data_IF_640665146296
#
_entry.id   IF_640665146296
#
_cell.length_a   1.000
_cell.length_b   1.000
_cell.length_c   1.000
_cell.angle_alpha   90.00
_cell.angle_beta   90.00
_cell.angle_gamma   90.00
#
_symmetry.space_group_name_H-M   'P 1'
#
loop_
_entity.id
_entity.type
_entity.pdbx_description
1 polymer ?
#
# COMPACT_ATOMS: atom_id res chain seq x y z
N UNK A 1 50.90 44.63 -17.40
CA UNK A 1 50.33 43.91 -16.58
C UNK A 1 48.75 43.33 -17.07
N UNK A 2 48.75 41.86 -16.71
CA UNK A 2 47.06 41.53 -17.49
C UNK A 2 46.71 41.14 -16.35
N UNK A 3 45.48 41.44 -15.68
CA UNK A 3 44.98 41.26 -14.67
C UNK A 3 43.64 40.46 -15.19
N UNK A 4 43.92 38.90 -14.73
CA UNK A 4 43.03 38.15 -15.02
C UNK A 4 41.87 37.80 -13.87
N UNK A 5 40.85 38.47 -14.36
CA UNK A 5 39.45 38.36 -13.06
C UNK A 5 38.91 37.25 -13.23
N UNK A 6 39.35 36.39 -12.22
CA UNK A 6 38.36 35.44 -11.65
C UNK A 6 37.15 35.03 -10.95
N UNK A 7 36.10 34.87 -12.17
CA UNK A 7 34.91 35.09 -12.44
C UNK A 7 34.09 33.86 -11.35
N UNK A 8 33.96 34.07 -9.98
CA UNK A 8 33.48 32.34 -8.92
C UNK A 8 31.70 32.32 -9.32
N UNK A 9 31.70 31.74 -9.88
CA UNK A 9 30.18 31.54 -10.37
C UNK A 9 29.96 30.10 -9.00
N UNK A 10 28.89 30.91 -8.10
CA UNK A 10 28.58 30.12 -7.13
C UNK A 10 27.22 29.39 -7.84
N UNK A 11 27.38 28.05 -7.47
CA UNK A 11 26.04 27.27 -8.33
C UNK A 11 25.51 27.47 -6.81
N UNK A 12 24.15 27.69 -6.57
CA UNK A 12 22.92 28.02 -5.69
C UNK A 12 22.04 26.80 -6.22
N UNK A 13 22.58 25.53 -5.71
CA UNK A 13 21.47 24.40 -5.79
C UNK A 13 20.21 24.70 -4.79
N UNK A 14 19.29 25.22 -6.00
CA UNK A 14 18.08 25.06 -4.92
C UNK A 14 17.89 23.65 -4.94
N UNK A 15 17.61 23.02 -4.04
CA UNK A 15 16.73 22.00 -3.32
C UNK A 15 15.56 21.87 -3.49
N UNK A 16 14.54 22.21 -4.34
CA UNK A 16 13.16 21.72 -4.41
C UNK A 16 12.76 21.00 -3.53
N UNK A 17 12.20 20.84 -2.26
CA UNK A 17 11.59 20.00 -1.30
C UNK A 17 10.58 19.62 -2.11
N UNK A 18 9.71 18.90 -2.89
CA UNK A 18 8.79 19.23 -3.02
C UNK A 18 7.87 18.34 -1.47
N UNK A 19 7.24 19.28 -1.27
CA UNK A 19 5.87 19.42 -0.28
C UNK A 19 5.14 18.36 -0.22
N UNK A 20 5.13 16.75 -1.12
CA UNK A 20 4.00 16.29 -1.06
C UNK A 20 2.99 15.88 0.33
N UNK A 21 2.20 16.89 -0.79
CA UNK A 21 1.10 16.99 0.43
C UNK A 21 0.09 15.89 0.75
N UNK A 22 -0.12 15.40 1.55
CA UNK A 22 -0.93 14.20 1.95
C UNK A 22 -2.33 14.34 1.19
N UNK A 23 -2.83 13.21 0.42
CA UNK A 23 -3.62 13.12 -0.24
C UNK A 23 -4.98 12.53 0.40
N UNK A 24 -6.09 12.82 0.58
CA UNK A 24 -6.89 12.82 1.05
C UNK A 24 -8.59 12.01 0.24
N UNK A 25 -8.91 11.15 0.25
CA UNK A 25 -9.78 10.28 -0.39
C UNK A 25 -11.01 9.69 0.69
N UNK A 26 -11.89 9.17 0.37
CA UNK A 26 -12.61 8.23 0.84
C UNK A 26 -13.43 6.76 0.10
N UNK A 27 -13.50 5.91 0.67
CA UNK A 27 -13.56 4.50 0.53
C UNK A 27 -14.64 3.87 1.28
N UNK A 28 -15.97 3.39 1.23
CA UNK A 28 -16.21 2.86 2.57
C UNK A 28 -17.22 3.59 3.31
N UNK A 29 -17.23 4.68 2.74
CA UNK A 29 -17.69 6.12 4.13
C UNK A 29 -16.86 6.26 4.77
N UNK A 30 -15.33 5.96 4.89
CA UNK A 30 -14.00 6.14 5.51
C UNK A 30 -13.82 6.93 4.70
N UNK A 31 -13.31 8.42 5.89
CA UNK A 31 -12.27 9.01 5.03
C UNK A 31 -10.86 8.99 5.59
N UNK A 32 -9.48 8.84 4.82
CA UNK A 32 -8.24 8.72 4.48
C UNK A 32 -7.49 9.21 3.99
N UNK A 33 -6.54 9.64 4.55
CA UNK A 33 -5.12 10.38 4.60
C UNK A 33 -3.98 9.84 4.38
N UNK A 34 -3.42 9.85 3.39
CA UNK A 34 -2.43 8.86 2.40
C UNK A 34 -1.24 9.37 3.74
N UNK A 35 0.16 8.54 4.07
CA UNK A 35 1.36 8.91 4.57
C UNK A 35 1.99 9.69 3.78
N UNK A 36 2.75 10.84 4.83
CA UNK A 36 3.84 10.91 4.13
C UNK A 36 4.92 10.38 3.07
N UNK A 37 5.16 10.46 1.94
CA UNK A 37 6.07 10.19 1.26
C UNK A 37 5.30 8.64 0.43
N UNK A 38 4.25 8.29 0.70
CA UNK A 38 3.40 7.77 -0.32
C UNK A 38 2.81 8.63 -1.36
N UNK A 39 3.49 8.49 -2.95
CA UNK A 39 3.55 8.80 -3.83
C UNK A 39 1.83 8.39 -4.39
N UNK A 40 0.91 9.41 -4.39
CA UNK A 40 -0.35 9.06 -4.78
C UNK A 40 0.00 9.05 -6.58
N UNK A 41 -0.84 7.91 -7.11
CA UNK A 41 -0.99 7.83 -8.66
C UNK A 41 -2.93 7.88 -8.77
N UNK A 42 -2.65 7.67 -10.10
CA UNK A 42 -4.22 7.49 -10.69
C UNK A 42 -4.82 6.21 -10.98
N UNK A 43 -5.57 5.74 -10.26
CA UNK A 43 -6.35 4.32 -10.24
C UNK A 43 -6.38 3.71 -11.28
N UNK A 44 -6.01 2.84 -11.69
CA UNK A 44 -5.86 1.85 -13.38
C UNK A 44 -7.36 1.31 -13.27
N UNK A 45 -8.06 1.47 -12.51
CA UNK A 45 -9.42 1.14 -12.68
C UNK A 45 -10.59 1.80 -11.84
N UNK A 46 -11.84 1.44 -11.89
CA UNK A 46 -13.11 2.15 -11.39
C UNK A 46 -12.80 1.39 -9.82
N UNK A 47 -12.59 -0.20 -9.56
CA UNK A 47 -12.67 -0.58 -8.64
C UNK A 47 -11.70 -0.08 -7.36
N UNK A 48 -10.99 0.29 -8.15
CA UNK A 48 -9.28 1.30 -6.83
C UNK A 48 -10.20 2.64 -6.48
N UNK A 49 -10.37 2.52 -4.88
CA UNK A 49 -10.81 4.06 -4.53
C UNK A 49 -9.20 4.95 -4.67
N UNK A 50 -8.61 4.45 -4.00
CA UNK A 50 -7.25 5.11 -4.27
C UNK A 50 -6.13 4.39 -4.61
N UNK A 51 -4.80 4.83 -4.81
CA UNK A 51 -4.09 3.86 -5.28
C UNK A 51 -2.03 4.77 -5.37
N UNK A 52 -1.03 4.38 -4.62
CA UNK A 52 -0.31 4.47 -3.92
C UNK A 52 1.06 3.94 -4.27
N UNK A 53 2.22 4.64 -4.55
CA UNK A 53 3.13 3.82 -5.01
C UNK A 53 4.35 4.88 -3.34
N UNK A 54 5.15 3.65 -3.04
CA UNK A 54 6.23 3.53 -1.87
C UNK A 54 7.22 3.64 -3.19
N UNK A 55 8.25 4.59 -3.16
CA UNK A 55 9.51 4.47 -3.64
C UNK A 55 10.65 4.73 -2.41
N UNK A 56 11.62 3.97 -2.71
CA UNK A 56 13.00 4.27 -2.43
C UNK A 56 13.96 3.38 -2.62
N UNK A 57 15.47 3.35 -2.31
CA UNK A 57 16.27 2.44 -3.13
C UNK A 57 16.22 0.56 -3.10
N UNK A 58 15.44 0.55 -2.44
CA UNK A 58 15.28 -1.01 -2.44
C UNK A 58 13.73 -1.04 -3.25
N UNK A 59 13.35 -0.68 -3.99
CA UNK A 59 12.43 -0.63 -4.98
C UNK A 59 10.95 0.31 -5.14
N UNK A 60 10.03 -0.36 -5.07
CA UNK A 60 8.55 0.17 -5.64
C UNK A 60 7.56 -1.28 -5.25
N UNK A 61 6.99 -0.59 -3.88
CA UNK A 61 5.60 -1.23 -3.53
C UNK A 61 4.33 -0.73 -3.97
N UNK A 62 3.39 -1.20 -4.71
CA UNK A 62 2.17 -0.70 -5.03
C UNK A 62 1.24 -0.86 -3.40
N UNK A 63 0.32 0.07 -3.56
CA UNK A 63 -0.73 0.31 -1.93
C UNK A 63 -2.15 0.62 -2.88
N UNK A 64 -3.04 -0.29 -2.83
CA UNK A 64 -4.35 -0.21 -3.08
C UNK A 64 -5.30 -0.36 -2.48
N UNK A 65 -6.22 0.51 -2.40
CA UNK A 65 -7.41 0.69 -1.81
C UNK A 65 -8.97 0.20 -2.23
N UNK A 66 -9.47 -0.87 -1.98
CA UNK A 66 -10.56 -1.37 -3.17
C UNK A 66 -11.51 -0.98 -2.30
N UNK A 67 -13.11 -0.38 -2.94
CA UNK A 67 -14.41 -1.12 -1.93
C UNK A 67 -15.54 -1.62 -3.44
N UNK A 68 -15.84 -2.28 -2.65
CA UNK A 68 -17.10 -3.00 -3.82
C UNK A 68 -18.43 -2.33 -3.59
N UNK A 69 -18.78 -1.86 -2.37
CA UNK A 69 -20.22 -1.73 -1.51
C UNK A 69 -20.72 -2.96 -0.51
N UNK A 70 -21.53 -2.60 -0.03
CA UNK A 70 -22.18 -3.46 1.03
C UNK A 70 -21.99 -5.23 0.42
N UNK A 71 -21.56 -5.73 1.36
CA UNK A 71 -21.84 -7.60 1.35
C UNK A 71 -21.17 -8.05 -0.68
N UNK A 72 -20.54 -7.00 -1.31
CA UNK A 72 -20.33 -7.57 -2.05
C UNK A 72 -19.19 -7.67 -2.26
N UNK A 73 -18.12 -8.20 -1.51
CA UNK A 73 -16.42 -8.77 -1.54
C UNK A 73 -16.10 -9.77 -0.71
N UNK A 74 -17.26 -10.67 -0.46
CA UNK A 74 -17.16 -11.95 0.23
C UNK A 74 -16.58 -11.29 1.44
N UNK A 75 -16.22 -12.60 2.56
CA UNK A 75 -15.90 -12.30 3.95
C UNK A 75 -14.70 -12.44 3.98
N UNK A 76 -13.89 -11.63 5.34
CA UNK A 76 -12.53 -11.73 5.70
C UNK A 76 -11.76 -12.94 5.52
N UNK A 77 -12.57 -13.92 5.45
CA UNK A 77 -11.13 -15.61 5.56
C UNK A 77 -11.28 -15.43 3.71
N UNK A 78 -12.30 -15.53 3.20
CA UNK A 78 -12.02 -15.74 1.92
C UNK A 78 -11.31 -14.91 1.09
N UNK A 79 -10.93 -13.35 1.24
CA UNK A 79 -9.69 -12.33 0.71
C UNK A 79 -8.65 -12.77 1.22
N UNK A 80 -8.51 -13.46 2.75
CA UNK A 80 -7.45 -13.60 3.19
C UNK A 80 -6.57 -14.75 2.47
N UNK A 81 -7.24 -16.01 1.91
CA UNK A 81 -7.04 -16.97 1.29
C UNK A 81 -6.77 -16.50 0.08
N UNK A 82 -7.35 -15.97 -0.60
CA UNK A 82 -7.28 -15.25 -2.06
C UNK A 82 -6.19 -14.60 -2.33
N UNK A 83 -5.56 -13.61 -1.30
CA UNK A 83 -4.02 -13.06 -1.45
C UNK A 83 -3.05 -13.90 -0.96
N UNK A 84 -3.62 -14.99 -0.17
CA UNK A 84 -2.17 -15.65 0.19
C UNK A 84 -1.66 -16.92 -1.30
N UNK A 85 -2.81 -17.57 -1.73
CA UNK A 85 -2.89 -17.98 -3.31
C UNK A 85 -2.44 -17.51 -3.43
N UNK A 86 -1.70 -15.61 -3.93
CA UNK A 86 -0.87 -15.06 -4.81
C UNK A 86 0.01 -15.30 -4.61
N UNK A 87 0.89 -16.58 -4.22
CA UNK A 87 2.27 -16.45 -3.42
C UNK A 87 2.13 -18.07 -4.59
N UNK A 88 3.84 -18.38 -4.54
CA UNK A 88 4.08 -19.48 -5.53
C UNK A 88 4.31 -21.07 -4.37
N UNK A 89 4.40 -20.25 -3.19
CA UNK A 89 4.65 -21.17 -1.81
C UNK A 89 2.73 -21.36 -1.57
N UNK A 90 3.52 -22.25 -0.62
CA UNK A 90 1.50 -22.66 -0.06
C UNK A 90 1.28 -22.13 1.30
N UNK A 91 0.77 -21.35 1.10
CA UNK A 91 0.17 -20.56 3.08
C UNK A 91 1.08 -21.07 3.77
N UNK A 92 1.02 -22.04 4.86
CA UNK A 92 1.98 -22.74 5.85
C UNK A 92 3.70 -22.18 5.16
N UNK A 93 3.91 -22.01 4.28
CA UNK A 93 5.26 -21.44 3.87
C UNK A 93 6.01 -19.92 3.98
N UNK A 94 4.64 -19.47 4.15
CA UNK A 94 4.60 -17.77 3.54
C UNK A 94 4.99 -17.14 4.89
N UNK A 95 5.19 -17.89 6.13
CA UNK A 95 5.47 -16.98 7.43
C UNK A 95 4.05 -15.85 7.34
N UNK A 96 2.93 -16.19 6.78
CA UNK A 96 1.59 -15.17 7.10
C UNK A 96 1.57 -15.21 8.58
N UNK A 97 1.26 -13.80 8.60
CA UNK A 97 0.46 -13.13 10.00
C UNK A 97 -0.94 -12.49 10.03
N UNK A 98 -1.55 -13.15 10.90
CA UNK A 98 -2.82 -12.10 10.42
C UNK A 98 -3.35 -11.85 12.02
N UNK A 99 -3.41 -10.61 12.09
CA UNK A 99 -3.70 -9.84 13.12
C UNK A 99 -4.87 -9.11 13.02
N UNK A 100 -6.07 -9.42 14.24
CA UNK A 100 -7.12 -9.04 14.26
C UNK A 100 -6.75 -7.60 15.34
N UNK A 101 -7.52 -6.50 15.25
CA UNK A 101 -7.81 -5.44 16.25
C UNK A 101 -9.26 -4.95 16.11
N UNK A 102 -9.85 -4.70 17.02
CA UNK A 102 -11.07 -3.50 16.82
C UNK A 102 -10.54 -2.16 17.07
N UNK A 103 -11.06 -1.09 16.25
CA UNK A 103 -10.68 0.22 16.31
C UNK A 103 -11.78 1.03 16.08
N UNK A 104 -12.06 2.01 17.49
CA UNK A 104 -13.71 2.87 17.72
C UNK A 104 -14.37 1.76 17.47
N UNK A 105 -14.70 0.42 17.83
CA UNK A 105 -15.89 -0.60 17.42
C UNK A 105 -15.77 -0.83 16.09
N UNK A 106 -14.86 -1.09 14.95
CA UNK A 106 -14.76 -1.63 14.16
C UNK A 106 -13.61 -2.49 14.26
N UNK A 107 -13.86 -3.82 13.30
CA UNK A 107 -13.02 -4.86 12.99
C UNK A 107 -12.38 -4.54 12.52
N UNK A 108 -11.05 -4.96 12.33
CA UNK A 108 -9.93 -4.38 11.46
C UNK A 108 -8.74 -5.88 11.13
N UNK A 109 -8.92 -6.42 10.32
CA UNK A 109 -7.83 -7.45 9.67
C UNK A 109 -6.54 -7.44 9.17
N UNK A 110 -5.39 -7.09 10.00
CA UNK A 110 -4.45 -6.72 9.06
C UNK A 110 -4.00 -8.58 8.72
N UNK A 111 -3.00 -8.35 7.73
CA UNK A 111 -2.42 -9.69 6.94
C UNK A 111 -1.17 -9.47 6.12
N UNK A 112 -0.09 -10.26 6.81
CA UNK A 112 1.31 -9.76 6.05
C UNK A 112 1.66 -11.27 5.57
N UNK A 113 2.39 -11.42 4.68
CA UNK A 113 3.20 -12.39 4.29
C UNK A 113 4.30 -12.29 3.45
N UNK A 114 5.56 -13.21 3.21
CA UNK A 114 6.60 -13.10 2.45
C UNK A 114 6.30 -14.34 1.58
N UNK A 115 7.56 -14.35 0.28
CA UNK A 115 7.45 -15.24 -0.34
C UNK A 115 8.04 -14.60 -1.41
N UNK A 116 7.24 -15.66 -2.86
CA UNK A 116 8.04 -15.34 -4.48
C UNK A 116 6.14 -15.05 -4.75
N UNK A 117 5.85 -13.43 -5.18
CA UNK A 117 4.99 -13.23 -5.84
C UNK A 117 4.44 -14.01 -6.77
N UNK A 118 3.42 -14.14 -7.33
CA UNK A 118 2.94 -14.45 -8.74
C UNK A 118 2.39 -13.15 -9.39
N UNK A 119 3.05 -12.10 -10.00
CA UNK A 119 2.52 -11.49 -10.97
C UNK A 119 1.92 -11.28 -11.96
N UNK A 120 0.78 -11.12 -12.23
CA UNK A 120 -0.02 -11.49 -13.58
C UNK A 120 -1.05 -10.17 -13.25
N UNK A 121 -1.98 -11.10 -14.53
CA UNK A 121 -3.41 -10.61 -14.59
C UNK A 121 -4.18 -11.18 -13.63
N UNK A 122 -5.62 -10.85 -12.74
CA UNK A 122 -6.32 -11.40 -12.04
C UNK A 122 -7.17 -12.46 -12.51
N UNK A 123 -7.41 -12.91 -13.30
CA UNK A 123 -7.90 -13.13 -14.62
C UNK A 123 -7.35 -13.70 -15.76
N UNK A 124 -6.64 -15.15 -15.40
CA UNK A 124 -5.98 -15.77 -16.71
C UNK A 124 -4.65 -15.44 -16.99
N UNK A 125 -4.36 -15.72 -18.00
CA UNK A 125 -2.66 -15.02 -19.01
C UNK A 125 -1.59 -15.55 -17.67
N UNK A 126 -0.29 -15.15 -18.38
CA UNK A 126 1.20 -16.01 -17.45
C UNK A 126 1.23 -14.72 -16.63
N UNK A 127 1.41 -15.84 -15.31
CA UNK A 127 1.72 -14.99 -14.49
C UNK A 127 3.61 -15.20 -13.69
N UNK A 128 4.41 -14.15 -13.41
CA UNK A 128 5.73 -13.90 -13.48
C UNK A 128 6.09 -14.10 -11.73
N UNK A 129 7.19 -15.17 -11.59
CA UNK A 129 7.09 -15.03 -10.56
C UNK A 129 8.56 -14.03 -9.82
N UNK A 130 7.67 -13.41 -8.60
CA UNK A 130 8.93 -11.92 -8.44
C UNK A 130 9.42 -12.64 -6.66
N UNK A 131 10.32 -13.06 -6.60
CA UNK A 131 10.94 -13.59 -5.21
C UNK A 131 11.49 -12.51 -4.37
N UNK A 132 11.38 -12.70 -3.20
CA UNK A 132 11.57 -11.88 -2.15
C UNK A 132 10.68 -10.59 -1.61
N UNK A 133 9.34 -11.20 -2.29
CA UNK A 133 7.96 -10.62 -2.22
C UNK A 133 7.50 -9.96 -1.08
N UNK A 134 6.43 -8.99 -0.39
CA UNK A 134 6.09 -9.23 0.43
C UNK A 134 4.60 -8.62 0.10
N UNK A 135 3.51 -9.44 1.04
CA UNK A 135 1.81 -8.71 1.11
C UNK A 135 1.96 -7.62 2.50
N UNK A 136 1.53 -6.81 2.40
CA UNK A 136 0.82 -5.72 3.52
C UNK A 136 -0.38 -5.78 3.12
N UNK A 137 -1.53 -6.24 4.10
CA UNK A 137 -3.01 -5.90 3.82
C UNK A 137 -3.35 -5.74 4.99
N UNK A 138 -4.76 -4.76 5.04
CA UNK A 138 -5.64 -4.52 5.77
C UNK A 138 -7.45 -4.83 5.43
N UNK A 139 -8.28 -5.65 6.13
CA UNK A 139 -9.30 -5.27 5.84
C UNK A 139 -10.33 -4.89 7.06
N UNK A 140 -11.12 -3.77 6.65
CA UNK A 140 -11.88 -2.54 7.50
C UNK A 140 -13.23 -3.26 7.35
N UNK A 141 -14.23 -3.72 8.50
CA UNK A 141 -15.33 -4.23 8.71
C UNK A 141 -16.17 -2.73 8.85
N UNK A 142 -16.13 -2.06 8.06
CA UNK A 142 -16.98 -0.10 8.09
C UNK A 142 -18.14 -0.55 7.86
N UNK A 143 -19.25 0.01 8.64
CA UNK A 143 -20.51 0.09 8.42
C UNK A 143 -20.92 -0.05 7.34
N UNK A 144 -20.57 1.01 5.82
CA UNK A 144 -21.17 0.79 4.71
C UNK A 144 -20.68 -0.40 3.83
N UNK A 145 -20.22 -1.25 4.33
CA UNK A 145 -19.46 -2.13 3.30
C UNK A 145 -17.69 -2.45 4.18
N UNK A 146 -16.78 -3.91 3.91
CA UNK A 146 -15.39 -3.95 3.72
C UNK A 146 -14.68 -2.54 2.95
N UNK A 147 -13.73 -1.93 3.76
CA UNK A 147 -12.74 -1.72 2.79
C UNK A 147 -11.25 -2.37 3.13
N UNK A 148 -11.17 -2.47 1.52
CA UNK A 148 -10.08 -3.15 1.34
C UNK A 148 -8.02 -2.95 0.91
N UNK A 149 -7.12 -2.83 1.76
CA UNK A 149 -6.08 -1.90 1.51
C UNK A 149 -4.95 -2.97 1.06
N UNK A 150 -4.37 -3.38 0.22
CA UNK A 150 -3.35 -3.98 -0.43
C UNK A 150 -1.87 -3.35 -0.48
N UNK A 151 -0.96 -3.68 0.21
CA UNK A 151 0.37 -3.55 -0.41
C UNK A 151 1.21 -4.59 -0.74
N UNK A 152 1.70 -4.23 -2.40
CA UNK A 152 2.38 -6.00 -2.65
C UNK A 152 3.82 -4.87 -3.29
N UNK A 153 5.41 -5.87 -3.41
CA UNK A 153 6.26 -5.30 -3.53
C UNK A 153 7.36 -5.86 -3.04
N UNK A 154 8.70 -5.26 -3.16
CA UNK A 154 10.00 -5.98 -2.37
C UNK A 154 9.57 -5.73 -0.69
N UNK A 155 9.71 -7.48 0.13
CA UNK A 155 9.45 -7.42 1.28
C UNK A 155 9.80 -6.85 2.05
N UNK A 156 10.66 -6.09 2.13
CA UNK A 156 11.56 -4.84 2.84
C UNK A 156 10.56 -3.46 3.00
N UNK A 157 10.22 -3.01 1.50
CA UNK A 157 9.06 -2.32 1.61
C UNK A 157 8.15 -2.51 1.62
N UNK A 158 7.09 -3.83 1.81
CA UNK A 158 5.79 -4.06 2.64
C UNK A 158 5.79 -3.83 4.06
N UNK A 159 7.59 -4.95 4.44
CA UNK A 159 7.58 -4.37 6.03
C UNK A 159 7.67 -2.85 6.70
N UNK A 160 8.40 -1.83 6.10
CA UNK A 160 8.94 -0.40 5.92
C UNK A 160 7.24 0.03 6.62
N UNK A 161 6.82 -0.32 5.79
CA UNK A 161 5.23 0.40 4.93
C UNK A 161 4.01 0.05 6.00
N UNK A 162 4.27 -0.76 7.16
CA UNK A 162 3.43 -1.65 7.94
C UNK A 162 3.25 -0.42 9.08
N UNK A 163 4.30 0.79 9.77
CA UNK A 163 3.51 1.05 10.96
C UNK A 163 3.32 2.43 10.54
N UNK A 164 3.16 2.82 8.79
CA UNK A 164 2.69 4.04 8.79
C UNK A 164 0.87 3.67 8.31
N UNK A 165 0.56 2.41 7.64
CA UNK A 165 -0.52 1.97 7.04
C UNK A 165 -1.35 1.62 8.54
N UNK A 166 -0.76 1.09 9.61
CA UNK A 166 -1.45 0.78 10.74
C UNK A 166 -1.69 2.63 11.53
N UNK A 167 -1.11 3.59 11.14
CA UNK A 167 -1.41 4.51 12.00
C UNK A 167 -2.18 5.40 10.83
N UNK A 168 -1.98 5.34 9.95
CA UNK A 168 -3.33 5.64 9.06
C UNK A 168 -4.62 5.05 8.81
N UNK A 169 -4.89 3.81 8.87
CA UNK A 169 -6.33 3.17 9.47
C UNK A 169 -6.82 3.20 10.66
N UNK A 170 -5.69 3.45 12.18
CA UNK A 170 -6.09 4.17 13.45
C UNK A 170 -6.66 5.30 13.06
N UNK A 171 -5.87 6.55 12.84
CA UNK A 171 -6.40 7.94 11.91
C UNK A 171 -7.99 8.07 11.23
N UNK A 172 -8.04 7.50 10.10
CA UNK A 172 -9.45 6.95 9.75
C UNK A 172 -10.41 6.56 10.51
N UNK A 173 -10.68 5.34 11.38
CA UNK A 173 -11.33 5.44 12.03
C UNK A 173 -11.67 5.99 13.70
N UNK A 174 -10.88 6.90 13.76
CA UNK A 174 -11.02 8.01 15.39
C UNK A 174 -11.79 9.13 15.15
N UNK A 175 -11.54 9.31 13.67
CA UNK A 175 -12.83 10.44 13.60
C UNK A 175 -14.62 10.18 13.48
#
# INVERSE_FOLDING_TARGET
MKHTIKILICLLALNLTSNVKAEKFSAGGISFEGPKGWQSQKPSSSMRKAQFAIKDKNGMAEVVFFYFGPGAAGGVKANVQRWLGQFKEPADKLNAKINNETINGTKVTYVTAEGTFMKGPPFGGTKVPVPNSGLLAAIIEGKQGAVFIKATGPKVMTQSATKDLKAMVKKALKN
#
